data_IF_801408600946
#
_entry.id   IF_801408600946
#
_cell.length_a   1.000
_cell.length_b   1.000
_cell.length_c   1.000
_cell.angle_alpha   90.00
_cell.angle_beta   90.00
_cell.angle_gamma   90.00
#
_symmetry.space_group_name_H-M   'P 1'
#
loop_
_entity.id
_entity.type
_entity.pdbx_description
1 polymer ?
#
# COMPACT_ATOMS: atom_id res chain seq x y z
N UNK A 1 5.06 -17.81 4.02
CA UNK A 1 4.65 -15.90 4.51
C UNK A 1 5.31 -16.00 6.33
N UNK A 2 5.89 -16.75 6.38
CA UNK A 2 6.48 -16.47 7.98
C UNK A 2 7.75 -15.48 7.16
N UNK A 3 8.28 -15.69 6.41
CA UNK A 3 9.62 -15.10 6.19
C UNK A 3 9.47 -13.59 6.08
N UNK A 4 8.38 -12.89 4.88
CA UNK A 4 7.65 -11.51 5.13
C UNK A 4 7.17 -11.02 6.00
N UNK A 5 6.96 -12.18 6.90
CA UNK A 5 6.23 -11.81 7.97
C UNK A 5 7.53 -10.94 9.11
N UNK A 6 8.57 -11.86 9.00
CA UNK A 6 9.79 -11.44 10.34
C UNK A 6 10.37 -10.07 9.32
N UNK A 7 10.43 -10.14 8.34
CA UNK A 7 11.03 -8.96 7.41
C UNK A 7 10.02 -7.51 7.42
N UNK A 8 8.71 -7.65 7.53
CA UNK A 8 8.13 -6.31 7.74
C UNK A 8 8.31 -6.30 8.82
N UNK A 9 8.23 -7.24 10.28
CA UNK A 9 8.31 -6.61 11.17
C UNK A 9 9.84 -5.86 11.74
N UNK A 10 10.88 -6.14 10.94
CA UNK A 10 12.38 -5.82 11.28
C UNK A 10 12.16 -4.25 10.53
N UNK A 11 11.32 -4.29 9.27
CA UNK A 11 11.09 -2.91 8.33
C UNK A 11 10.46 -2.07 9.22
N UNK A 12 9.32 -2.11 9.76
CA UNK A 12 8.19 -1.62 10.49
C UNK A 12 9.26 -1.11 11.87
N UNK A 13 10.08 -1.95 12.55
CA UNK A 13 10.16 -1.22 13.38
C UNK A 13 11.86 0.07 12.94
N UNK A 14 12.65 -0.37 12.47
CA UNK A 14 13.70 0.08 11.65
C UNK A 14 13.84 1.43 10.74
N UNK A 15 13.13 0.85 9.50
CA UNK A 15 12.92 1.29 8.12
C UNK A 15 11.80 2.28 8.49
N UNK A 16 10.62 2.26 8.54
CA UNK A 16 9.51 2.87 8.76
C UNK A 16 8.38 2.11 9.55
N UNK A 17 7.20 2.78 10.18
CA UNK A 17 6.17 2.54 11.23
C UNK A 17 5.45 2.25 10.04
N UNK A 18 5.08 2.70 8.86
CA UNK A 18 4.11 1.81 8.50
C UNK A 18 4.21 0.86 7.27
N UNK A 19 4.99 -0.15 7.41
CA UNK A 19 5.07 -0.90 6.97
C UNK A 19 4.09 -1.49 6.55
N UNK A 20 3.74 -2.63 4.65
CA UNK A 20 3.48 -3.12 4.83
C UNK A 20 3.48 -4.61 4.66
N UNK A 21 4.23 -4.86 4.59
CA UNK A 21 4.60 -6.41 4.83
C UNK A 21 3.90 -7.20 5.29
N UNK A 22 4.04 -7.27 7.25
CA UNK A 22 3.61 -7.55 7.93
C UNK A 22 2.01 -7.62 8.09
N UNK A 23 1.72 -6.61 7.23
CA UNK A 23 -0.22 -6.53 7.06
C UNK A 23 -0.46 -8.41 5.85
N UNK A 24 0.14 -7.52 4.91
CA UNK A 24 0.82 -9.25 3.72
C UNK A 24 0.69 -10.29 4.20
N UNK A 25 2.02 -10.54 4.41
CA UNK A 25 1.90 -11.80 5.63
C UNK A 25 1.32 -12.45 6.27
N UNK A 26 0.20 -11.74 7.01
CA UNK A 26 -0.88 -11.79 7.76
C UNK A 26 -2.40 -12.05 6.40
N UNK A 27 -2.34 -11.03 5.59
CA UNK A 27 -3.19 -11.14 4.95
C UNK A 27 -3.53 -12.74 4.02
N UNK A 28 -1.80 -12.72 3.18
CA UNK A 28 -1.46 -13.98 2.37
C UNK A 28 -1.66 -15.38 3.76
N UNK A 29 -1.56 -15.53 4.77
CA UNK A 29 -1.73 -16.59 5.71
C UNK A 29 -2.83 -17.01 5.61
N UNK A 30 -3.84 -16.00 5.77
CA UNK A 30 -5.41 -15.84 6.02
C UNK A 30 -6.21 -16.77 4.74
N UNK A 31 -5.58 -16.17 3.91
CA UNK A 31 -5.89 -16.52 2.44
C UNK A 31 -5.89 -17.86 1.85
N UNK A 32 -4.59 -18.87 2.88
CA UNK A 32 -4.25 -19.89 2.51
C UNK A 32 -6.06 -21.19 3.11
N UNK A 33 -6.88 -20.70 4.21
CA UNK A 33 -7.96 -21.03 4.38
C UNK A 33 -8.52 -21.28 3.79
N UNK A 34 -8.97 -19.99 2.66
CA UNK A 34 -10.33 -19.82 1.45
C UNK A 34 -9.56 -20.19 -0.07
N UNK A 35 -8.05 -20.21 -0.12
CA UNK A 35 -7.89 -21.01 -1.22
C UNK A 35 -8.85 -22.19 -2.94
N UNK A 36 -9.32 -23.19 -1.40
CA UNK A 36 -10.73 -23.83 -1.66
C UNK A 36 -11.97 -23.42 -2.05
N UNK A 37 -12.09 -22.27 -0.87
CA UNK A 37 -13.39 -21.53 -1.68
C UNK A 37 -14.05 -21.05 -3.05
N UNK A 38 -15.44 -21.21 -3.36
CA UNK A 38 -15.85 -21.11 -4.77
C UNK A 38 -15.72 -19.42 -5.07
N UNK A 39 -15.72 -19.06 -6.35
CA UNK A 39 -15.70 -17.85 -6.40
C UNK A 39 -16.60 -16.57 -5.91
N UNK A 40 -17.57 -17.19 -5.68
CA UNK A 40 -19.19 -16.77 -5.56
C UNK A 40 -18.73 -16.03 -3.98
N UNK A 41 -18.48 -17.04 -3.03
CA UNK A 41 -17.32 -17.33 -1.73
C UNK A 41 -16.98 -15.69 -1.41
N UNK A 42 -15.65 -16.50 -2.14
CA UNK A 42 -14.85 -15.00 -2.10
C UNK A 42 -14.78 -13.31 -2.45
N UNK A 43 -16.48 -13.23 -3.50
CA UNK A 43 -17.28 -12.05 -4.01
C UNK A 43 -17.61 -11.86 -2.50
N UNK A 44 -18.89 -12.65 -1.87
CA UNK A 44 -19.63 -11.87 -0.47
C UNK A 44 -18.85 -11.97 0.11
N UNK A 45 -17.69 -12.74 0.60
CA UNK A 45 -16.75 -12.38 1.49
C UNK A 45 -16.18 -10.96 1.10
N UNK A 46 -15.66 -10.55 0.01
CA UNK A 46 -14.84 -9.46 -0.12
C UNK A 46 -15.92 -8.12 0.39
N UNK A 47 -17.16 -8.57 -0.21
CA UNK A 47 -18.71 -7.28 0.10
C UNK A 47 -18.78 -6.88 1.22
N UNK A 48 -18.67 -8.11 2.30
CA UNK A 48 -19.16 -8.07 3.78
C UNK A 48 -18.02 -7.67 4.38
N UNK A 49 -16.49 -7.54 3.71
CA UNK A 49 -15.30 -6.84 4.34
C UNK A 49 -15.11 -6.05 4.29
N UNK A 50 -15.77 -5.40 2.81
CA UNK A 50 -15.80 -4.23 2.73
C UNK A 50 -16.77 -3.23 3.47
N UNK A 51 -18.05 -3.59 3.57
CA UNK A 51 -18.86 -3.23 4.29
C UNK A 51 -18.44 -3.18 5.84
N UNK A 52 -17.92 -3.98 6.27
CA UNK A 52 -17.29 -4.16 7.61
C UNK A 52 -16.61 -3.24 7.91
N UNK A 53 -15.61 -2.64 7.03
CA UNK A 53 -14.34 -1.80 7.16
C UNK A 53 -15.20 -0.30 6.87
N UNK A 54 -16.08 -0.17 5.76
CA UNK A 54 -16.50 0.82 5.80
C UNK A 54 -17.33 1.16 6.63
N UNK A 55 -18.59 0.17 7.56
CA UNK A 55 -19.12 0.51 8.78
C UNK A 55 -18.10 1.34 10.05
N UNK A 56 -17.26 0.48 10.42
CA UNK A 56 -16.02 0.93 11.16
C UNK A 56 -15.41 1.95 10.76
N UNK A 57 -15.23 2.54 9.87
CA UNK A 57 -14.81 4.09 9.61
C UNK A 57 -15.90 5.12 9.89
N UNK A 58 -17.08 4.64 9.38
CA UNK A 58 -18.27 5.39 9.60
C UNK A 58 -18.27 5.50 11.46
N UNK A 59 -18.66 4.17 11.91
CA UNK A 59 -18.42 4.06 13.37
C UNK A 59 -17.54 5.19 13.74
N UNK A 60 -15.99 4.81 13.53
CA UNK A 60 -14.69 5.59 13.87
C UNK A 60 -15.11 7.53 14.01
N UNK A 61 -15.37 7.66 12.78
CA UNK A 61 -15.95 9.13 12.73
C UNK A 61 -16.92 9.33 13.68
N UNK A 62 -17.67 8.90 13.07
CA UNK A 62 -18.87 9.47 14.33
C UNK A 62 -18.67 9.74 15.97
N UNK A 63 -17.51 8.69 16.35
CA UNK A 63 -17.15 8.49 17.76
C UNK A 63 -15.75 9.70 18.56
N UNK A 64 -15.29 10.26 16.89
CA UNK A 64 -14.15 10.61 16.87
C UNK A 64 -15.31 12.30 17.18
N UNK A 65 -16.02 13.17 16.53
CA UNK A 65 -16.94 14.03 16.40
C UNK A 65 -17.74 14.08 18.08
N UNK A 66 -18.48 13.21 18.65
CA UNK A 66 -19.22 13.17 19.77
C UNK A 66 -18.65 12.66 21.06
N UNK A 67 -17.64 11.98 21.20
CA UNK A 67 -16.79 11.87 22.27
C UNK A 67 -15.03 12.82 22.34
N UNK A 68 -15.06 13.65 21.75
CA UNK A 68 -14.12 14.39 21.40
C UNK A 68 -12.42 14.10 21.37
N UNK A 69 -12.74 12.31 21.11
CA UNK A 69 -11.41 11.74 21.09
C UNK A 69 -10.69 11.94 20.04
N UNK A 70 -10.51 12.80 19.34
CA UNK A 70 -9.58 13.85 18.53
C UNK A 70 -8.02 13.81 19.39
N UNK A 71 -7.23 13.66 19.45
CA UNK A 71 -5.50 13.66 19.96
C UNK A 71 -5.28 14.72 19.93
N UNK A 72 -5.91 15.75 20.56
CA UNK A 72 -5.48 17.13 20.19
C UNK A 72 -3.80 17.42 20.64
N UNK A 73 -2.71 15.98 20.94
CA UNK A 73 -1.79 16.21 21.12
C UNK A 73 -0.88 16.10 19.85
N UNK A 74 -1.47 15.97 18.53
CA UNK A 74 -1.24 15.30 16.95
C UNK A 74 0.17 16.44 16.56
N UNK A 75 -0.13 18.02 17.39
CA UNK A 75 1.06 18.94 16.70
C UNK A 75 2.23 18.26 17.68
N UNK A 76 1.99 18.27 19.12
CA UNK A 76 3.01 17.86 20.29
C UNK A 76 3.62 16.75 20.08
N UNK A 77 3.21 15.71 19.50
CA UNK A 77 3.35 14.72 18.57
C UNK A 77 4.08 14.57 17.24
N UNK A 78 3.81 15.44 16.19
CA UNK A 78 4.72 15.48 15.46
C UNK A 78 5.82 15.98 15.52
N UNK A 79 5.63 17.48 16.56
CA UNK A 79 6.65 18.21 16.96
C UNK A 79 7.92 17.59 17.37
N UNK A 80 7.85 16.13 18.16
CA UNK A 80 8.79 15.59 18.95
C UNK A 80 9.39 14.25 17.89
N UNK A 81 8.39 13.92 16.71
CA UNK A 81 8.79 13.42 15.77
C UNK A 81 9.42 14.15 14.71
N UNK A 82 9.11 15.04 14.44
CA UNK A 82 10.35 16.44 14.12
C UNK A 82 11.46 15.93 14.34
N UNK A 83 11.72 16.45 15.46
CA UNK A 83 13.39 16.43 16.26
C UNK A 83 13.57 15.61 16.46
N UNK A 84 13.23 14.08 16.62
CA UNK A 84 13.64 13.04 16.69
C UNK A 84 14.24 12.93 15.01
N UNK A 85 13.66 12.62 14.06
CA UNK A 85 13.74 12.38 12.06
C UNK A 85 14.95 13.71 12.20
N UNK A 86 14.73 14.49 12.43
CA UNK A 86 16.37 15.53 12.37
C UNK A 86 17.50 15.26 13.32
N UNK A 87 17.59 14.80 14.38
CA UNK A 87 18.53 14.28 15.04
C UNK A 87 19.62 13.60 14.13
N UNK A 88 20.60 13.76 14.53
CA UNK A 88 21.86 12.50 13.77
C UNK A 88 22.20 11.62 15.05
N UNK A 89 21.50 10.93 15.80
CA UNK A 89 21.38 10.13 16.80
C UNK A 89 20.40 8.90 15.80
N UNK A 90 21.35 7.85 15.15
CA UNK A 90 20.58 6.66 14.58
C UNK A 90 19.84 5.60 15.58
N UNK A 91 20.10 5.54 17.04
CA UNK A 91 19.34 5.22 17.89
C UNK A 91 18.25 5.73 18.41
N UNK A 92 18.07 6.66 18.90
CA UNK A 92 17.24 7.46 19.05
C UNK A 92 16.08 7.83 17.95
N UNK A 93 16.38 7.68 17.06
CA UNK A 93 15.38 7.43 15.48
C UNK A 93 15.15 5.76 15.78
N UNK A 94 15.93 4.93 15.45
CA UNK A 94 15.40 3.79 15.76
C UNK A 94 14.66 3.16 16.88
N UNK A 95 14.57 3.95 17.99
CA UNK A 95 14.18 3.32 19.26
C UNK A 95 12.49 4.35 19.33
N UNK A 96 12.50 5.46 18.76
CA UNK A 96 11.32 5.75 18.42
C UNK A 96 10.26 5.28 17.49
N UNK A 97 10.91 5.08 16.27
CA UNK A 97 9.93 3.56 15.50
C UNK A 97 9.82 2.65 16.18
N UNK A 98 10.21 2.18 16.81
CA UNK A 98 9.34 1.20 17.49
C UNK A 98 8.21 1.28 18.19
N UNK A 99 8.04 2.57 19.22
CA UNK A 99 6.85 3.02 19.79
C UNK A 99 5.76 3.27 18.84
N UNK A 100 6.33 4.20 17.73
CA UNK A 100 5.34 4.30 16.07
C UNK A 100 4.75 3.19 15.31
N UNK A 101 5.57 2.30 15.54
CA UNK A 101 5.16 0.68 15.11
C UNK A 101 4.23 0.15 15.41
N UNK A 102 4.56 0.23 17.25
CA UNK A 102 3.07 -0.44 17.65
C UNK A 102 1.44 0.60 17.83
N UNK A 103 1.80 1.52 17.78
CA UNK A 103 0.89 2.44 17.73
C UNK A 103 0.37 2.34 16.07
N UNK A 104 1.04 2.52 15.45
CA UNK A 104 0.67 2.03 14.14
C UNK A 104 0.01 0.63 13.85
N UNK A 105 0.55 -0.58 14.68
CA UNK A 105 0.35 -1.46 14.61
C UNK A 105 -1.23 -1.59 15.67
N UNK A 106 -2.21 -0.61 16.53
CA UNK A 106 -3.05 -0.50 16.94
C UNK A 106 -4.16 -0.07 15.67
N UNK A 107 -3.64 1.42 15.25
CA UNK A 107 -4.54 2.35 14.40
C UNK A 107 -4.41 1.81 12.93
N UNK A 108 -3.21 1.41 12.33
CA UNK A 108 -3.17 0.97 10.76
C UNK A 108 -4.00 -0.48 10.85
N UNK A 109 -3.58 -0.95 11.63
CA UNK A 109 -4.43 -2.72 11.46
C UNK A 109 -5.55 -2.83 11.28
N UNK A 110 -6.43 -1.73 11.73
CA UNK A 110 -7.71 -1.76 11.19
C UNK A 110 -8.30 -0.75 10.00
N UNK A 111 -7.51 -0.15 9.82
CA UNK A 111 -7.46 1.06 8.45
C UNK A 111 -7.14 0.39 7.37
N UNK A 112 -5.85 -0.97 7.59
CA UNK A 112 -5.14 -1.01 6.04
C UNK A 112 -5.82 -2.69 6.14
N UNK A 113 -5.53 -3.72 6.94
CA UNK A 113 -5.68 -4.78 6.82
C UNK A 113 -7.00 -5.50 6.13
N UNK A 114 -7.85 -4.82 6.59
CA UNK A 114 -9.74 -4.89 6.26
C UNK A 114 -9.57 -4.51 4.62
N UNK A 115 -9.43 -3.20 4.69
CA UNK A 115 -9.50 -2.59 3.31
C UNK A 115 -8.96 -3.58 2.13
N UNK A 116 -7.46 -3.83 2.33
CA UNK A 116 -6.49 -4.06 1.40
C UNK A 116 -6.99 -5.92 1.66
N UNK A 117 -7.32 -6.68 2.26
CA UNK A 117 -8.52 -7.88 2.15
C UNK A 117 -9.17 -8.29 1.31
N UNK A 118 -9.89 -6.94 0.98
CA UNK A 118 -11.03 -6.83 -0.01
C UNK A 118 -10.27 -7.01 -1.47
N UNK A 119 -9.06 -6.35 -1.83
CA UNK A 119 -8.52 -6.99 -2.85
C UNK A 119 -7.86 -8.18 -2.50
N UNK A 120 -7.03 -8.62 -1.69
CA UNK A 120 -6.10 -10.23 -1.69
C UNK A 120 -7.80 -11.08 -1.96
N UNK A 121 -8.75 -11.00 -1.47
CA UNK A 121 -9.71 -11.75 -1.78
C UNK A 121 -10.70 -11.28 -3.33
N UNK A 122 -10.59 -10.21 -4.11
CA UNK A 122 -10.83 -10.01 -5.45
C UNK A 122 -10.08 -10.74 -6.29
N UNK A 123 -8.57 -10.64 -5.89
CA UNK A 123 -7.33 -10.79 -6.50
C UNK A 123 -7.62 -12.81 -6.54
N UNK A 124 -7.73 -13.39 -6.05
CA UNK A 124 -8.46 -14.82 -5.27
C UNK A 124 -9.37 -14.66 -6.45
N UNK A 125 -10.62 -14.13 -6.39
CA UNK A 125 -11.40 -14.75 -7.29
C UNK A 125 -11.32 -14.54 -8.48
N UNK A 126 -10.45 -13.50 -9.02
CA UNK A 126 -9.57 -13.55 -10.72
C UNK A 126 -8.88 -13.92 -10.78
N UNK A 127 -8.31 -14.40 -10.02
CA UNK A 127 -7.25 -15.69 -10.20
C UNK A 127 -7.54 -16.49 -10.38
N UNK A 128 -8.54 -17.62 -10.16
CA UNK A 128 -9.85 -18.68 -10.14
C UNK A 128 -9.99 -18.53 -11.77
N UNK A 129 -10.93 -17.54 -12.03
CA UNK A 129 -11.27 -17.29 -13.19
C UNK A 129 -10.37 -16.78 -14.39
N UNK A 130 -8.84 -16.94 -14.47
CA UNK A 130 -7.76 -16.91 -14.80
C UNK A 130 -7.65 -15.33 -15.57
N UNK A 131 -6.81 -14.49 -15.28
CA UNK A 131 -6.92 -13.20 -15.34
C UNK A 131 -6.74 -12.95 -16.74
N UNK A 132 -6.15 -13.31 -17.90
CA UNK A 132 -6.16 -13.30 -19.23
C UNK A 132 -7.81 -13.96 -19.56
N UNK A 133 -7.97 -14.64 -19.48
CA UNK A 133 -9.87 -15.17 -19.68
C UNK A 133 -10.52 -14.29 -19.32
N UNK A 134 -10.43 -13.32 -18.11
CA UNK A 134 -11.14 -12.83 -17.16
C UNK A 134 -11.31 -10.85 -18.14
N UNK A 135 -10.05 -11.09 -18.42
CA UNK A 135 -9.97 -9.77 -19.18
C UNK A 135 -10.38 -9.56 -20.73
N UNK A 136 -9.91 -11.05 -21.42
CA UNK A 136 -10.29 -11.17 -22.84
C UNK A 136 -11.70 -11.14 -23.38
N UNK A 137 -12.50 -11.89 -21.76
CA UNK A 137 -13.43 -11.77 -22.13
C UNK A 137 -14.75 -10.66 -21.72
N UNK A 138 -14.24 -9.90 -20.72
CA UNK A 138 -14.88 -8.44 -20.35
C UNK A 138 -14.18 -7.26 -20.80
N UNK A 139 -13.30 -7.77 -21.61
CA UNK A 139 -12.23 -5.88 -21.85
C UNK A 139 -13.58 -4.47 -22.00
N UNK A 140 -14.43 -5.17 -22.88
CA UNK A 140 -15.09 -3.83 -23.75
C UNK A 140 -15.92 -3.53 -21.90
N UNK A 141 -16.58 -4.71 -21.30
CA UNK A 141 -17.38 -4.03 -20.19
C UNK A 141 -16.32 -2.73 -19.07
N UNK A 142 -14.94 -3.45 -18.91
CA UNK A 142 -14.06 -2.76 -18.14
C UNK A 142 -13.69 -1.65 -18.79
N UNK A 143 -13.88 -1.73 -19.97
CA UNK A 143 -12.94 -0.27 -20.71
C UNK A 143 -14.31 0.78 -20.57
N UNK A 144 -15.46 0.17 -20.68
CA UNK A 144 -17.27 1.17 -20.49
C UNK A 144 -17.02 1.79 -19.07
N UNK A 145 -16.32 1.08 -17.76
CA UNK A 145 -16.74 1.46 -16.87
C UNK A 145 -15.13 1.85 -16.10
N UNK A 146 -14.09 1.77 -16.44
CA UNK A 146 -13.12 2.74 -16.45
C UNK A 146 -12.81 4.24 -15.66
N UNK A 147 -13.88 5.15 -17.12
CA UNK A 147 -14.48 6.20 -16.82
C UNK A 147 -14.68 6.91 -15.54
N UNK A 148 -15.95 6.25 -15.77
CA UNK A 148 -17.03 6.63 -14.47
C UNK A 148 -16.42 6.12 -13.43
N UNK A 149 -15.89 4.96 -12.80
CA UNK A 149 -15.23 4.42 -11.42
C UNK A 149 -13.98 5.85 -11.66
N UNK A 150 -12.88 6.01 -12.43
CA UNK A 150 -12.01 6.73 -12.23
C UNK A 150 -13.17 8.34 -11.61
N UNK A 151 -13.82 8.63 -12.55
CA UNK A 151 -14.06 10.08 -11.90
C UNK A 151 -14.80 10.22 -11.28
N UNK A 152 -15.17 9.16 -10.54
CA UNK A 152 -15.71 9.22 -9.22
C UNK A 152 -14.99 8.70 -7.75
N UNK A 153 -14.11 8.04 -8.42
CA UNK A 153 -13.17 7.66 -7.35
C UNK A 153 -11.73 8.92 -6.79
N UNK A 154 -11.96 10.14 -8.14
CA UNK A 154 -10.95 11.08 -8.15
C UNK A 154 -12.08 11.84 -7.18
N UNK A 155 -13.33 12.37 -7.70
CA UNK A 155 -14.35 13.11 -7.09
C UNK A 155 -14.18 12.73 -5.67
N UNK A 156 -14.90 11.82 -5.09
CA UNK A 156 -14.64 11.50 -3.60
C UNK A 156 -13.65 11.15 -2.69
N UNK A 157 -11.93 11.11 -3.45
CA UNK A 157 -10.94 11.38 -2.93
C UNK A 157 -10.45 12.36 -2.95
N UNK A 158 -11.20 13.51 -3.65
CA UNK A 158 -10.55 15.39 -3.59
C UNK A 158 -11.61 15.83 -2.88
N UNK A 159 -13.07 15.02 -2.22
CA UNK A 159 -13.73 15.42 -1.84
C UNK A 159 -13.47 15.44 -0.23
N UNK A 160 -12.60 14.90 0.39
CA UNK A 160 -12.05 14.91 1.64
C UNK A 160 -11.01 16.06 1.22
N UNK A 161 -9.53 15.73 0.56
CA UNK A 161 -9.01 17.24 0.31
C UNK A 161 -9.59 18.42 0.06
N UNK A 162 -10.76 18.95 -0.25
CA UNK A 162 -11.44 20.01 -0.36
C UNK A 162 -12.19 20.83 0.57
N UNK A 163 -11.88 20.15 1.86
CA UNK A 163 -11.76 20.83 3.30
C UNK A 163 -10.29 21.05 3.68
N UNK A 164 -9.56 20.88 3.34
CA UNK A 164 -7.68 20.64 3.81
C UNK A 164 -7.60 21.58 2.94
N UNK A 165 -7.97 22.04 1.91
CA UNK A 165 -8.04 22.87 0.85
C UNK A 165 -8.26 24.66 0.89
N UNK A 166 -10.02 24.36 2.12
CA UNK A 166 -10.17 25.12 2.07
C UNK A 166 -11.62 25.58 1.30
N UNK A 167 -11.56 24.97 -0.04
CA UNK A 167 -13.10 24.72 -0.61
C UNK A 167 -14.24 24.65 -0.11
N UNK A 168 -14.26 23.91 0.89
CA UNK A 168 -15.70 23.33 1.74
C UNK A 168 -15.37 24.23 2.85
N UNK A 169 -16.35 24.42 3.21
CA UNK A 169 -16.38 24.78 4.90
C UNK A 169 -15.96 23.50 5.73
N UNK A 170 -15.00 23.59 6.40
CA UNK A 170 -15.49 22.92 7.83
C UNK A 170 -16.14 22.35 8.64
N UNK A 171 -16.96 21.59 9.00
CA UNK A 171 -18.10 21.47 10.07
C UNK A 171 -17.68 19.86 10.11
N UNK A 172 -17.95 19.99 11.64
CA UNK A 172 -18.09 18.72 12.22
C UNK A 172 -18.89 17.58 11.96
N UNK A 173 -20.42 18.33 11.92
CA UNK A 173 -21.31 17.62 11.21
C UNK A 173 -21.42 16.59 9.91
N UNK A 174 -20.57 17.51 9.07
CA UNK A 174 -19.66 16.30 7.96
C UNK A 174 -18.83 15.40 8.14
N UNK A 175 -18.73 14.88 9.33
CA UNK A 175 -18.09 13.05 9.81
C UNK A 175 -18.60 12.52 8.58
N UNK A 176 -19.77 12.35 8.54
CA UNK A 176 -19.96 10.50 7.19
C UNK A 176 -19.52 10.80 5.88
N UNK A 177 -19.33 12.42 5.69
CA UNK A 177 -18.00 12.56 4.57
C UNK A 177 -16.67 12.33 4.48
N UNK A 178 -15.83 12.17 5.45
CA UNK A 178 -14.51 11.08 5.70
C UNK A 178 -15.19 10.04 5.80
N UNK A 179 -16.17 9.48 6.15
CA UNK A 179 -16.29 7.86 6.27
C UNK A 179 -16.67 7.43 5.03
N UNK A 180 -16.96 8.03 3.71
CA UNK A 180 -17.54 7.72 2.44
C UNK A 180 -15.83 8.05 1.48
N UNK A 181 -15.35 9.02 1.97
CA UNK A 181 -14.46 9.70 1.38
C UNK A 181 -12.78 8.43 1.20
N UNK A 182 -12.66 7.94 2.75
CA UNK A 182 -11.74 6.95 2.58
C UNK A 182 -11.93 5.79 2.07
N UNK A 183 -13.07 4.89 2.56
CA UNK A 183 -13.24 3.63 1.87
C UNK A 183 -13.67 3.69 0.66
N UNK A 184 -14.85 4.26 0.17
CA UNK A 184 -14.67 4.81 -1.63
C UNK A 184 -14.36 4.90 -2.20
N UNK A 185 -13.61 6.78 -2.08
CA UNK A 185 -12.61 7.20 -3.38
C UNK A 185 -11.56 6.16 -3.15
N UNK A 186 -10.68 5.49 -2.42
CA UNK A 186 -9.34 5.19 -2.06
C UNK A 186 -9.70 3.15 -2.84
N UNK A 187 -11.01 2.78 -2.82
CA UNK A 187 -11.59 1.48 -3.33
C UNK A 187 -11.79 1.92 -4.70
N UNK A 188 -12.08 2.97 -5.20
CA UNK A 188 -12.15 3.02 -6.74
C UNK A 188 -10.88 3.59 -7.22
N UNK A 189 -10.41 4.00 -6.48
CA UNK A 189 -8.85 4.31 -7.21
C UNK A 189 -8.10 3.13 -7.47
N UNK A 190 -8.10 2.41 -6.46
CA UNK A 190 -7.56 0.80 -6.52
C UNK A 190 -7.91 0.21 -7.37
N UNK A 191 -9.40 -0.43 -7.58
CA UNK A 191 -9.85 -0.80 -8.96
C UNK A 191 -9.90 -0.28 -10.15
N UNK A 192 -9.39 1.07 -10.33
CA UNK A 192 -9.06 1.72 -11.49
C UNK A 192 -7.51 1.36 -11.98
N UNK A 193 -6.73 1.44 -10.62
CA UNK A 193 -5.09 1.23 -11.35
C UNK A 193 -5.05 -0.23 -11.83
N UNK A 194 -5.89 -1.12 -10.84
CA UNK A 194 -5.73 -2.49 -11.08
C UNK A 194 -6.55 -2.90 -12.60
N UNK A 195 -7.94 -2.65 -12.92
CA UNK A 195 -8.05 -2.43 -14.01
C UNK A 195 -7.81 -1.88 -15.39
N UNK A 196 -7.31 -0.66 -14.83
CA UNK A 196 -6.14 0.16 -16.36
C UNK A 196 -5.00 -0.40 -16.01
N UNK A 197 -4.59 -0.91 -15.32
CA UNK A 197 -3.28 -1.29 -15.52
C UNK A 197 -3.17 -2.78 -16.30
N UNK A 198 -4.44 -3.72 -16.04
CA UNK A 198 -4.11 -5.20 -16.74
C UNK A 198 -4.87 -4.53 -18.21
N UNK A 199 -6.04 -3.57 -18.19
CA UNK A 199 -5.91 -2.92 -19.77
C UNK A 199 -4.60 -2.91 -20.54
N UNK A 200 -3.66 -1.38 -20.02
CA UNK A 200 -2.89 -1.53 -20.95
C UNK A 200 -1.33 -2.42 -21.32
N UNK A 201 -1.45 -3.39 -20.40
CA UNK A 201 -0.29 -4.45 -19.99
C UNK A 201 -0.97 -5.20 -21.26
N UNK A 202 -2.83 -5.94 -21.50
CA UNK A 202 -3.19 -6.69 -22.17
C UNK A 202 -3.10 -6.23 -23.55
N UNK A 203 -3.54 -4.75 -23.75
CA UNK A 203 -3.62 -4.28 -25.22
C UNK A 203 -2.45 -4.50 -25.96
N UNK A 204 -1.34 -4.85 -25.53
CA UNK A 204 -0.35 -4.63 -26.47
C UNK A 204 0.43 -3.17 -27.00
N UNK A 205 -0.48 -2.19 -26.66
CA UNK A 205 -0.01 -0.90 -27.56
C UNK A 205 0.72 0.20 -26.67
N UNK A 206 1.44 -0.01 -25.74
CA UNK A 206 2.62 0.24 -25.30
C UNK A 206 3.63 -0.37 -24.55
N UNK A 207 4.46 -1.29 -25.56
CA UNK A 207 4.99 -2.48 -25.35
C UNK A 207 6.77 -1.39 -24.38
N UNK A 208 6.83 -1.02 -24.73
CA UNK A 208 7.98 0.02 -24.04
C UNK A 208 7.78 0.30 -22.92
N UNK A 209 6.34 1.30 -22.51
CA UNK A 209 6.23 1.41 -21.42
C UNK A 209 6.03 0.19 -19.97
N UNK A 210 4.76 -0.86 -21.09
CA UNK A 210 4.83 -2.14 -20.16
C UNK A 210 5.93 -2.80 -19.92
N UNK A 211 7.20 -3.04 -20.63
CA UNK A 211 8.29 -3.74 -20.21
C UNK A 211 9.36 -2.99 -19.31
N UNK A 212 9.16 -1.61 -19.47
CA UNK A 212 9.94 -0.30 -18.26
C UNK A 212 8.90 -0.99 -17.01
N UNK A 213 8.32 -0.65 -17.36
CA UNK A 213 7.11 -1.21 -15.97
C UNK A 213 7.59 -2.09 -14.91
N UNK A 214 7.76 -3.08 -16.09
CA UNK A 214 7.41 -4.43 -15.52
C UNK A 214 8.91 -5.11 -14.74
N UNK A 215 9.87 -4.77 -15.12
CA UNK A 215 11.26 -4.68 -14.56
C UNK A 215 11.15 -4.69 -12.92
N UNK A 216 10.37 -3.48 -12.54
CA UNK A 216 10.46 -2.63 -11.09
C UNK A 216 8.98 -3.75 -10.61
N UNK A 217 8.17 -3.77 -11.25
CA UNK A 217 7.10 -4.90 -10.42
C UNK A 217 7.47 -6.44 -10.43
N UNK A 218 8.49 -7.32 -11.20
CA UNK A 218 9.57 -8.25 -10.95
C UNK A 218 10.23 -8.28 -9.82
N UNK A 219 10.64 -7.07 -9.07
CA UNK A 219 11.54 -6.39 -8.47
C UNK A 219 10.48 -5.96 -6.82
N UNK A 220 9.79 -6.12 -6.72
CA UNK A 220 8.48 -5.04 -5.49
C UNK A 220 9.32 -5.14 -4.45
N UNK A 221 9.43 -6.49 -3.88
CA UNK A 221 9.98 -6.41 -2.47
C UNK A 221 11.03 -5.51 -2.25
N UNK A 222 11.89 -5.82 -3.29
CA UNK A 222 13.58 -5.59 -3.13
C UNK A 222 13.03 -3.68 -3.40
N UNK A 223 12.36 -3.20 -4.59
CA UNK A 223 12.23 -2.02 -4.61
C UNK A 223 11.56 -1.47 -3.43
N UNK A 224 10.49 -2.02 -2.47
CA UNK A 224 9.92 -1.98 -1.44
C UNK A 224 11.17 -1.21 -0.22
N UNK A 225 12.03 -2.45 -0.17
CA UNK A 225 13.06 -2.09 1.29
C UNK A 225 14.14 -0.95 0.18
N UNK A 226 14.77 -1.43 -0.77
CA UNK A 226 15.54 -0.36 -1.68
C UNK A 226 15.15 1.22 -1.34
N UNK A 227 13.47 1.30 -1.25
CA UNK A 227 13.19 3.01 -1.49
C UNK A 227 12.94 3.32 0.05
N UNK A 228 12.74 1.88 0.79
CA UNK A 228 12.48 2.62 2.46
C UNK A 228 13.90 3.17 2.82
N UNK A 229 15.11 2.51 2.44
CA UNK A 229 16.48 2.72 2.54
C UNK A 229 16.72 3.81 2.42
N UNK A 230 16.49 4.32 0.97
CA UNK A 230 17.04 5.63 0.16
C UNK A 230 16.33 6.49 1.00
N UNK A 231 15.19 6.45 1.18
CA UNK A 231 14.41 7.56 1.94
C UNK A 231 14.68 8.18 3.08
N UNK A 232 15.09 7.07 4.10
CA UNK A 232 16.02 6.60 5.44
C UNK A 232 17.46 7.79 5.20
N UNK A 233 18.17 7.44 4.00
CA UNK A 233 19.20 8.19 3.58
C UNK A 233 18.99 9.57 3.46
N UNK A 234 18.26 10.32 2.62
CA UNK A 234 17.73 11.26 1.79
C UNK A 234 16.75 12.08 3.26
N UNK A 235 16.26 11.54 3.88
CA UNK A 235 15.25 12.23 4.95
C UNK A 235 16.11 12.51 6.29
N UNK A 236 16.59 11.64 6.72
CA UNK A 236 17.23 11.10 8.24
C UNK A 236 18.18 12.14 8.83
N UNK A 237 18.34 12.77 9.93
CA UNK A 237 19.44 13.79 10.15
C UNK A 237 20.60 13.25 10.28
N UNK A 238 20.92 11.64 10.24
CA UNK A 238 22.06 10.91 10.28
C UNK A 238 22.45 10.58 8.48
N UNK A 239 21.61 10.78 7.69
CA UNK A 239 21.59 10.92 6.86
C UNK A 239 21.55 12.64 5.71
N UNK A 240 21.08 12.86 4.81
CA UNK A 240 21.26 14.26 4.43
C UNK A 240 20.08 15.33 5.10
N UNK A 241 19.60 14.63 6.35
CA UNK A 241 18.74 15.73 7.01
C UNK A 241 17.93 16.11 6.37
N UNK A 242 17.05 15.58 4.89
CA UNK A 242 16.01 16.44 4.41
C UNK A 242 14.35 16.36 5.23
N UNK A 243 14.53 15.77 6.06
CA UNK A 243 12.76 15.69 7.16
C UNK A 243 12.47 17.01 7.40
N UNK A 244 11.23 17.07 7.34
CA UNK A 244 11.11 18.71 7.31
C UNK A 244 11.08 20.11 7.10
N UNK A 245 12.44 19.61 5.93
CA UNK A 245 12.76 20.65 5.21
C UNK A 245 12.62 20.63 3.67
N UNK A 246 11.68 19.72 3.27
CA UNK A 246 11.19 19.63 2.09
C UNK A 246 9.87 19.82 1.80
N UNK A 247 9.50 20.56 0.24
CA UNK A 247 8.37 20.96 -0.10
C UNK A 247 7.52 19.78 -0.44
N UNK A 248 6.89 19.97 -0.95
CA UNK A 248 5.44 18.84 -1.24
C UNK A 248 6.10 18.88 -2.75
N UNK A 249 6.41 19.37 -3.56
CA UNK A 249 7.13 19.92 -4.81
C UNK A 249 8.28 19.11 -4.93
N UNK A 250 9.37 19.72 -3.83
CA UNK A 250 10.31 19.36 -3.82
C UNK A 250 10.21 17.74 -3.70
N UNK A 251 9.46 17.05 -2.82
CA UNK A 251 9.74 15.56 -2.50
C UNK A 251 8.72 14.94 -3.70
N UNK A 252 8.07 15.59 -4.00
CA UNK A 252 7.22 14.62 -5.35
C UNK A 252 8.76 14.63 -6.61
N UNK A 253 9.48 15.37 -6.99
CA UNK A 253 10.54 15.32 -7.61
C UNK A 253 11.61 14.36 -7.25
N UNK A 254 11.75 14.65 -6.11
CA UNK A 254 12.64 13.33 -5.63
C UNK A 254 11.67 12.14 -5.50
N UNK A 255 10.95 11.81 -5.63
CA UNK A 255 9.87 10.48 -5.64
C UNK A 255 10.28 9.85 -7.04
N UNK A 256 10.01 10.87 -7.92
CA UNK A 256 9.35 10.19 -9.23
C UNK A 256 11.33 10.39 -9.86
N UNK A 257 12.13 10.68 -9.23
CA UNK A 257 13.56 10.61 -10.17
C UNK A 257 14.26 9.71 -9.39
N UNK A 258 13.65 8.99 -7.75
CA UNK A 258 13.94 7.35 -7.05
C UNK A 258 13.25 6.33 -7.76
N UNK A 259 11.94 6.86 -7.85
CA UNK A 259 11.69 5.42 -8.99
C UNK A 259 11.63 5.08 -10.34
N UNK A 260 12.47 6.16 -10.94
CA UNK A 260 12.87 6.36 -11.93
C UNK A 260 13.98 5.36 -12.51
N UNK A 261 15.28 5.66 -10.94
CA UNK A 261 16.04 5.75 -10.97
C UNK A 261 16.09 3.84 -10.35
N UNK A 262 15.07 3.39 -9.59
CA UNK A 262 15.07 2.06 -9.09
C UNK A 262 14.23 1.28 -10.60
N UNK A 263 13.41 1.84 -11.63
CA UNK A 263 12.93 0.75 -12.34
C UNK A 263 14.34 1.05 -13.49
N UNK A 264 15.17 1.64 -13.93
CA UNK A 264 16.42 1.58 -14.17
C UNK A 264 17.23 0.17 -13.84
N UNK A 265 17.65 0.78 -12.36
CA UNK A 265 18.42 -0.42 -11.36
C UNK A 265 18.04 -1.74 -11.94
N UNK A 266 16.70 -1.92 -12.20
CA UNK A 266 16.13 -3.37 -11.91
C UNK A 266 15.91 -3.84 -13.34
N UNK A 267 16.25 -3.14 -14.53
CA UNK A 267 15.85 -3.37 -15.44
C UNK A 267 17.60 -3.90 -15.75
N UNK A 268 18.70 -3.33 -15.22
CA UNK A 268 20.20 -3.84 -15.19
C UNK A 268 20.53 -5.20 -14.50
N UNK A 269 19.78 -5.22 -13.24
CA UNK A 269 19.55 -6.18 -12.43
C UNK A 269 18.90 -7.52 -12.83
N UNK A 270 17.85 -7.35 -14.03
CA UNK A 270 17.63 -8.47 -14.04
C UNK A 270 18.03 -8.95 -15.90
N UNK A 271 18.95 -8.14 -16.07
CA UNK A 271 19.52 -8.90 -17.32
C UNK A 271 20.69 -9.48 -16.79
N UNK A 272 21.10 -9.63 -15.80
CA UNK A 272 22.02 -10.56 -15.22
C UNK A 272 21.26 -11.70 -14.32
N UNK A 273 20.55 -11.40 -13.55
CA UNK A 273 19.61 -12.30 -12.49
C UNK A 273 18.56 -12.49 -12.73
N UNK A 274 17.81 -13.49 -12.50
CA UNK A 274 16.54 -13.64 -12.55
C UNK A 274 15.15 -13.31 -11.65
N UNK A 275 15.65 -12.83 -10.54
CA UNK A 275 14.68 -12.63 -9.47
C UNK A 275 15.31 -11.42 -8.65
N UNK A 276 14.55 -9.87 -8.29
CA UNK A 276 15.49 -9.25 -7.34
C UNK A 276 15.76 -9.84 -6.41
N UNK A 277 17.18 -9.45 -5.41
CA UNK A 277 17.99 -9.90 -4.55
C UNK A 277 17.28 -10.64 -3.05
N UNK A 278 16.03 -9.72 -2.59
CA UNK A 278 15.23 -10.21 -1.41
C UNK A 278 14.31 -11.25 -2.27
N UNK A 279 13.11 -11.36 -3.62
CA UNK A 279 12.50 -11.99 -3.80
C UNK A 279 14.01 -13.98 -4.08
N UNK A 280 14.91 -13.45 -4.43
CA UNK A 280 15.56 -14.72 -4.35
C UNK A 280 15.74 -15.35 -2.98
N UNK A 281 16.09 -14.50 -1.83
CA UNK A 281 16.50 -14.53 -1.01
C UNK A 281 15.55 -15.05 0.34
N UNK A 282 14.08 -14.49 -0.28
CA UNK A 282 12.90 -15.28 0.47
C UNK A 282 12.40 -16.48 -0.05
N UNK A 283 12.59 -17.03 -2.00
CA UNK A 283 12.19 -18.00 -1.57
C UNK A 283 13.55 -18.85 -1.60
N UNK A 284 14.68 -18.56 -1.51
CA UNK A 284 15.33 -19.70 -0.68
C UNK A 284 15.16 -20.16 0.66
N UNK A 285 14.58 -19.14 1.39
CA UNK A 285 14.29 -19.43 3.10
C UNK A 285 12.78 -20.09 2.90
N UNK A 286 12.10 -19.81 2.40
CA UNK A 286 10.41 -20.32 2.17
C UNK A 286 10.78 -21.65 1.49
N UNK A 287 11.44 -22.50 0.44
CA UNK A 287 11.73 -23.41 0.24
C UNK A 287 12.73 -24.44 0.54
N UNK A 288 13.76 -23.65 1.73
CA UNK A 288 14.98 -24.27 2.50
C UNK A 288 14.54 -25.97 2.97
N UNK A 289 12.93 -25.88 3.23
CA UNK A 289 12.75 -27.27 4.38
C UNK A 289 11.97 -28.38 3.09
N UNK A 290 11.90 -28.10 1.90
CA UNK A 290 11.51 -28.90 0.45
C UNK A 290 12.71 -29.31 -0.13
N UNK A 291 13.97 -30.15 0.63
CA UNK A 291 14.62 -30.95 0.16
C UNK A 291 13.83 -31.66 -0.53
N UNK A 292 13.83 -31.98 -1.97
CA UNK A 292 14.73 -33.42 -2.83
C UNK A 292 13.67 -34.49 -2.37
N UNK A 293 12.28 -34.20 -2.61
CA UNK A 293 11.10 -35.88 -2.91
C UNK A 293 11.60 -36.05 -4.56
N UNK A 294 12.52 -35.83 -5.00
CA UNK A 294 12.61 -35.81 -6.42
C UNK A 294 14.70 -36.81 -6.84
N UNK A 295 14.47 -37.87 -6.46
CA UNK A 295 15.37 -38.92 -6.66
C UNK A 295 14.88 -40.12 -7.06
#
# INVERSE_FOLDING_TARGET
>A
MSVLLILGVLHGMVLWCGDILTFYAVMGMTTIFLVRRRTLTLLVLAAAVFLLHSGLWLLGSYLEVTHGTVNHNWRETAEAWVECYQSDDFWWIAGSRIEEWKYALESLFLSLSFHSFVFFLLGMAAGKAGPSQLLERHESLLRKWLPPTLLTGIALSMLGKAQDFGWLPFSEQMWWLRAVQYPGGTTLMALCYITGGALVFNSGRWPHITRWLSAAGRMSLSNYLFQSIVANVIFMGWGFGLYGRTTAYSGSVICVALFSGQVALSQLWLRRFRNGPVEYLCRKLAYRGKKESAA
#
